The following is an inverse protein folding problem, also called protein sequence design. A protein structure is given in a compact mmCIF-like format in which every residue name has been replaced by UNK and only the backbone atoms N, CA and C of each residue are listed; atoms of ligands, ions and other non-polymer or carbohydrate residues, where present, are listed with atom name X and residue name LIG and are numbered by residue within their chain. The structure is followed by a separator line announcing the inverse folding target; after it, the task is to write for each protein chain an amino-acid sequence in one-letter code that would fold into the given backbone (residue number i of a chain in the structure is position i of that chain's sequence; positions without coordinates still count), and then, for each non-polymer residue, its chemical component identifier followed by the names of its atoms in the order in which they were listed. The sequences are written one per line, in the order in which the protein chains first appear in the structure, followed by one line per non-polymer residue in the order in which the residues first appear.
data_IF_371269097194
#
_entry.id   IF_371269097194
#
_cell.length_a   1.000
_cell.length_b   1.000
_cell.length_c   1.000
_cell.angle_alpha   90.00
_cell.angle_beta   90.00
_cell.angle_gamma   90.00
#
_symmetry.space_group_name_H-M   'P 1'
#
loop_
_entity.id
_entity.type
_entity.pdbx_description
1 polymer ?
#
# COMPACT_ATOMS: atom_id res chain seq x y z
N UNK A 1 41.71 -11.60 29.44
CA UNK A 1 40.63 -10.52 29.18
C UNK A 1 40.27 -10.82 27.98
N UNK A 2 40.67 -10.51 26.88
CA UNK A 2 40.82 -10.28 25.45
C UNK A 2 39.61 -12.13 24.56
N UNK A 3 40.02 -12.94 25.39
CA UNK A 3 39.49 -14.22 25.12
C UNK A 3 38.12 -14.51 25.81
N UNK A 4 37.67 -13.64 26.74
CA UNK A 4 35.99 -13.57 27.35
C UNK A 4 35.65 -12.83 26.57
N UNK A 5 36.02 -11.77 26.23
CA UNK A 5 35.34 -10.57 25.32
C UNK A 5 34.99 -11.00 23.59
N UNK A 6 36.05 -12.00 23.41
CA UNK A 6 35.59 -12.98 22.01
C UNK A 6 34.77 -13.72 22.27
N UNK A 7 34.50 -14.20 23.32
CA UNK A 7 33.77 -15.70 23.40
C UNK A 7 32.14 -14.95 24.00
N UNK A 8 32.27 -13.51 24.26
CA UNK A 8 31.03 -12.88 24.54
C UNK A 8 30.29 -12.26 23.33
N UNK A 9 31.37 -12.12 22.36
CA UNK A 9 31.00 -11.75 21.39
C UNK A 9 30.39 -12.71 20.67
N UNK A 10 31.07 -13.83 20.21
CA UNK A 10 30.36 -14.75 19.57
C UNK A 10 28.98 -15.58 20.20
N UNK A 11 28.78 -15.45 21.12
CA UNK A 11 27.71 -15.68 21.94
C UNK A 11 26.28 -14.81 21.28
N UNK A 12 27.02 -13.56 21.09
CA UNK A 12 25.85 -12.25 20.76
C UNK A 12 25.82 -12.69 19.28
N UNK A 13 26.25 -13.38 18.65
CA UNK A 13 26.35 -13.26 17.20
C UNK A 13 25.73 -14.91 16.61
N UNK A 14 25.71 -15.43 17.40
CA UNK A 14 25.25 -16.47 17.32
C UNK A 14 23.86 -16.52 18.05
N UNK A 15 23.56 -16.01 19.05
CA UNK A 15 21.84 -15.59 19.39
C UNK A 15 21.41 -14.51 18.44
N UNK A 16 22.29 -13.71 17.80
CA UNK A 16 21.43 -12.48 16.84
C UNK A 16 20.99 -13.66 15.49
N UNK A 17 21.90 -14.36 15.09
CA UNK A 17 21.82 -15.21 13.93
C UNK A 17 20.61 -16.42 14.19
N UNK A 18 20.74 -16.98 15.33
CA UNK A 18 19.54 -17.65 15.70
C UNK A 18 17.99 -17.46 15.62
N UNK A 19 17.97 -15.98 16.17
CA UNK A 19 16.61 -15.08 16.54
C UNK A 19 16.29 -14.41 15.04
N UNK A 20 17.11 -14.14 14.02
CA UNK A 20 17.06 -13.87 12.87
C UNK A 20 16.58 -15.13 12.07
N UNK A 21 17.13 -16.06 12.30
CA UNK A 21 16.43 -17.08 11.81
C UNK A 21 15.29 -18.16 11.52
N UNK A 22 14.67 -18.08 13.73
CA UNK A 22 13.65 -18.43 14.01
C UNK A 22 12.55 -17.56 13.07
N UNK A 23 12.73 -16.20 12.98
CA UNK A 23 12.06 -14.95 12.26
C UNK A 23 11.67 -15.24 10.95
N UNK A 24 12.65 -15.24 10.07
CA UNK A 24 12.81 -15.69 8.97
C UNK A 24 11.74 -17.23 8.50
N UNK A 25 12.14 -17.95 9.69
CA UNK A 25 11.36 -19.55 9.23
C UNK A 25 10.38 -19.38 9.90
N UNK A 26 9.39 -18.54 10.84
CA UNK A 26 8.52 -18.55 10.99
C UNK A 26 7.71 -17.73 10.08
N UNK A 27 8.07 -16.73 9.31
CA UNK A 27 7.79 -15.89 8.63
C UNK A 27 7.44 -17.43 7.03
N UNK A 28 8.23 -18.37 6.22
CA UNK A 28 8.01 -18.85 5.77
C UNK A 28 6.93 -19.78 5.87
N UNK A 29 6.69 -20.39 7.30
CA UNK A 29 6.07 -20.95 7.49
C UNK A 29 4.47 -20.48 7.60
N UNK A 30 4.40 -19.16 8.23
CA UNK A 30 3.45 -18.36 7.91
C UNK A 30 2.69 -18.23 6.55
N UNK A 31 3.78 -17.65 5.47
CA UNK A 31 3.46 -18.26 4.30
C UNK A 31 2.66 -18.94 3.53
N UNK A 32 3.53 -20.12 4.09
CA UNK A 32 3.06 -21.56 3.54
C UNK A 32 2.17 -21.88 4.00
N UNK A 33 1.64 -21.58 5.36
CA UNK A 33 0.63 -22.27 5.80
C UNK A 33 -0.75 -21.39 5.34
N UNK A 34 -0.58 -19.76 5.07
CA UNK A 34 -1.79 -18.82 4.29
C UNK A 34 -1.99 -19.32 2.75
N UNK A 35 -0.76 -19.58 1.61
CA UNK A 35 -0.91 -20.01 0.77
C UNK A 35 -1.77 -21.39 0.43
N UNK A 36 -1.63 -22.69 1.44
CA UNK A 36 -2.71 -23.50 1.93
C UNK A 36 -3.82 -23.06 1.92
N UNK A 37 -4.09 -22.06 3.14
CA UNK A 37 -5.25 -21.86 3.42
C UNK A 37 -6.92 -20.57 3.06
N UNK A 38 -5.22 -20.12 2.12
CA UNK A 38 -6.33 -19.14 1.11
C UNK A 38 -7.17 -19.21 -0.53
N UNK A 39 -8.52 -19.37 -0.44
CA UNK A 39 -8.99 -19.54 -1.63
C UNK A 39 -9.39 -19.08 -2.38
N UNK A 40 -9.18 -17.13 -1.49
CA UNK A 40 -9.67 -16.36 -2.34
C UNK A 40 -8.32 -15.03 -1.92
N UNK A 41 -7.73 -14.95 -3.91
CA UNK A 41 -6.61 -13.60 -3.96
C UNK A 41 -8.04 -12.40 -4.30
N UNK A 42 -7.39 -11.44 -3.54
CA UNK A 42 -7.42 -9.71 -4.07
C UNK A 42 -6.71 -10.08 -5.36
N UNK A 43 -8.07 -9.83 -6.60
CA UNK A 43 -7.65 -9.44 -8.02
C UNK A 43 -7.89 -8.22 -9.19
N UNK A 44 -6.74 -7.69 -9.35
CA UNK A 44 -6.40 -6.54 -10.13
C UNK A 44 -6.47 -6.81 -11.65
N UNK A 45 -7.81 -5.83 -12.06
CA UNK A 45 -7.94 -6.04 -13.51
C UNK A 45 -7.45 -7.87 -13.84
N UNK A 46 -8.43 -8.85 -13.30
CA UNK A 46 -7.96 -9.68 -13.71
C UNK A 46 -6.81 -10.96 -12.92
N UNK A 47 -5.90 -10.09 -13.00
CA UNK A 47 -4.48 -10.83 -12.22
C UNK A 47 -4.88 -11.11 -11.05
N UNK A 48 -4.80 -12.72 -10.16
CA UNK A 48 -5.29 -12.80 -8.83
C UNK A 48 -3.72 -12.79 -8.26
N UNK A 49 -3.48 -11.61 -7.55
CA UNK A 49 -2.40 -10.98 -6.67
C UNK A 49 -2.14 -12.60 -5.15
N UNK A 50 -1.61 -13.61 -5.97
CA UNK A 50 -1.14 -14.33 -5.30
C UNK A 50 0.24 -13.97 -4.48
N UNK A 51 0.38 -15.03 -3.71
CA UNK A 51 1.78 -15.10 -2.52
C UNK A 51 2.66 -15.37 -3.70
N UNK A 52 4.03 -14.58 -3.44
CA UNK A 52 4.94 -15.36 -4.68
C UNK A 52 5.36 -14.64 -6.01
N UNK A 53 4.05 -13.95 -6.56
CA UNK A 53 4.08 -13.84 -7.56
C UNK A 53 5.20 -13.16 -8.56
N UNK A 54 5.87 -13.28 -9.39
CA UNK A 54 7.19 -12.58 -9.63
C UNK A 54 7.33 -11.82 -10.63
N UNK A 55 7.83 -10.65 -10.09
CA UNK A 55 7.56 -9.18 -10.92
C UNK A 55 7.54 -9.12 -11.95
N UNK A 56 8.32 -9.91 -12.60
CA UNK A 56 8.42 -10.28 -14.49
C UNK A 56 6.75 -10.58 -14.85
N UNK A 57 6.31 -11.49 -14.66
CA UNK A 57 5.14 -12.23 -15.05
C UNK A 57 4.22 -11.35 -14.93
N UNK A 58 4.45 -10.28 -13.00
CA UNK A 58 3.23 -9.27 -12.68
C UNK A 58 3.20 -8.51 -13.75
N UNK A 59 4.20 -7.70 -14.15
CA UNK A 59 4.50 -6.61 -15.44
C UNK A 59 3.79 -7.36 -16.45
N UNK A 60 4.44 -8.36 -17.40
CA UNK A 60 3.76 -8.84 -18.27
C UNK A 60 2.36 -9.27 -18.38
N UNK A 61 1.67 -9.78 -17.05
CA UNK A 61 0.47 -9.59 -17.26
C UNK A 61 -0.31 -8.13 -17.24
N UNK A 62 0.47 -7.74 -16.80
CA UNK A 62 -0.30 -6.00 -16.55
C UNK A 62 -0.32 -5.10 -17.90
N UNK A 63 1.15 -5.37 -18.46
CA UNK A 63 1.30 -5.05 -20.06
C UNK A 63 0.06 -5.33 -20.98
N UNK A 64 -0.05 -6.86 -20.57
CA UNK A 64 -1.08 -7.59 -21.48
C UNK A 64 -2.62 -7.24 -21.03
N UNK A 65 -2.93 -6.35 -20.29
CA UNK A 65 -3.88 -5.58 -20.70
C UNK A 65 -3.81 -3.98 -20.34
N UNK A 66 -3.22 -3.83 -20.97
CA UNK A 66 -2.75 -2.27 -21.60
C UNK A 66 -2.18 -1.09 -20.60
N UNK A 67 -1.50 -1.88 -19.51
CA UNK A 67 -0.78 -0.36 -19.18
C UNK A 67 0.73 -0.99 -19.78
N UNK A 68 1.48 1.27 -19.72
CA UNK A 68 2.54 1.05 -20.12
C UNK A 68 3.56 1.30 -19.06
N UNK A 69 4.88 1.39 -19.70
CA UNK A 69 5.85 1.92 -19.04
C UNK A 69 5.76 3.28 -19.39
N UNK A 70 6.04 4.31 -17.86
CA UNK A 70 5.92 5.48 -17.71
C UNK A 70 7.87 5.94 -18.24
N UNK A 71 7.27 7.34 -18.41
CA UNK A 71 8.85 7.91 -18.77
C UNK A 71 9.94 7.39 -17.33
N UNK A 72 9.43 7.49 -16.34
CA UNK A 72 10.09 7.37 -15.14
C UNK A 72 10.54 5.75 -14.69
N UNK A 73 9.77 4.69 -16.07
CA UNK A 73 10.05 3.29 -15.69
C UNK A 73 11.33 3.13 -15.28
N UNK A 74 12.56 3.17 -15.98
CA UNK A 74 14.07 2.66 -15.62
C UNK A 74 14.69 3.29 -14.69
N UNK A 75 14.19 4.65 -14.61
CA UNK A 75 15.31 5.25 -13.27
C UNK A 75 14.70 4.66 -12.38
N UNK A 76 13.22 4.65 -11.98
CA UNK A 76 12.70 4.11 -10.79
C UNK A 76 12.75 2.62 -10.66
N UNK A 77 12.87 2.24 -11.27
CA UNK A 77 13.48 0.40 -11.62
C UNK A 77 14.87 0.36 -11.28
N UNK A 78 16.17 0.91 -11.81
CA UNK A 78 17.32 1.14 -10.99
C UNK A 78 17.51 1.43 -9.53
N UNK A 79 16.66 2.96 -9.33
CA UNK A 79 17.37 3.40 -7.99
C UNK A 79 16.49 2.72 -7.08
N UNK A 80 15.06 2.27 -7.29
CA UNK A 80 13.99 1.63 -5.69
C UNK A 80 13.86 0.43 -5.95
N UNK A 81 13.83 0.32 -7.05
CA UNK A 81 13.29 -1.19 -7.45
C UNK A 81 12.15 -1.27 -7.62
N UNK A 82 10.86 0.08 -8.33
CA UNK A 82 9.85 0.68 -8.48
C UNK A 82 9.82 0.32 -9.78
N UNK A 83 8.56 0.07 -10.00
CA UNK A 83 8.52 -0.08 -11.77
C UNK A 83 7.11 0.79 -11.89
N UNK A 84 7.38 1.71 -12.75
CA UNK A 84 6.76 2.78 -13.20
C UNK A 84 5.65 2.54 -14.26
N UNK A 85 4.08 2.70 -14.42
CA UNK A 85 3.53 2.27 -15.82
C UNK A 85 2.49 3.37 -15.48
N UNK A 86 1.90 3.56 -16.57
CA UNK A 86 0.67 4.59 -16.64
C UNK A 86 -0.45 3.88 -17.59
N UNK A 87 -1.26 4.23 -17.78
CA UNK A 87 -2.67 3.33 -18.53
C UNK A 87 -3.88 4.07 -17.99
N UNK A 88 -5.13 3.45 -17.98
CA UNK A 88 -6.64 3.76 -17.73
C UNK A 88 -7.07 2.55 -16.61
N UNK A 89 -7.78 3.35 -15.58
CA UNK A 89 -8.14 2.55 -14.60
C UNK A 89 -9.54 2.94 -14.71
N UNK A 90 -10.43 2.08 -14.33
CA UNK A 90 -11.93 2.06 -14.41
C UNK A 90 -11.91 3.37 -15.87
N UNK A 91 -13.11 4.18 -15.54
CA UNK A 91 -12.85 5.66 -16.12
C UNK A 91 -12.15 6.16 -16.34
N UNK A 92 -11.13 6.65 -15.75
CA UNK A 92 -9.81 7.47 -15.68
C UNK A 92 -8.89 6.79 -16.72
N UNK A 93 -8.32 7.89 -17.38
CA UNK A 93 -7.54 7.25 -18.26
C UNK A 93 -5.91 8.10 -17.32
N UNK A 94 -5.10 8.27 -18.08
CA UNK A 94 -3.61 8.78 -17.74
C UNK A 94 -3.48 8.73 -16.10
N UNK A 95 -3.68 7.21 -15.72
CA UNK A 95 -3.51 7.24 -14.23
C UNK A 95 -1.51 6.70 -13.96
N UNK A 96 -1.03 7.18 -12.96
CA UNK A 96 -0.18 6.52 -13.11
C UNK A 96 -0.04 5.56 -11.96
N UNK A 97 0.37 4.79 -11.96
CA UNK A 97 0.97 2.98 -11.26
C UNK A 97 2.08 2.64 -11.25
N UNK A 98 2.32 2.67 -9.85
CA UNK A 98 3.36 2.11 -9.59
C UNK A 98 3.44 0.82 -9.02
N UNK A 99 4.25 -0.15 -9.05
CA UNK A 99 4.31 -1.94 -8.67
C UNK A 99 5.43 -1.47 -7.62
N UNK A 100 5.61 -1.59 -6.55
CA UNK A 100 6.64 -2.44 -5.66
C UNK A 100 7.02 -3.54 -5.34
N UNK A 101 7.82 -4.21 -5.07
CA UNK A 101 8.13 -5.13 -4.77
C UNK A 101 7.79 -5.39 -3.13
N UNK A 102 7.73 -6.83 -2.64
CA UNK A 102 7.99 -6.75 -1.08
C UNK A 102 9.48 -6.39 -0.46
N UNK A 103 9.71 -6.15 1.12
CA UNK A 103 10.43 -5.37 1.28
C UNK A 103 12.03 -6.55 1.31
N UNK A 104 11.50 -7.99 1.57
CA UNK A 104 12.55 -8.93 1.69
C UNK A 104 13.00 -9.79 0.29
N UNK A 105 12.01 -9.28 -0.70
CA UNK A 105 13.28 -9.85 -1.72
C UNK A 105 12.78 -9.42 -3.30
N UNK A 106 12.91 -8.47 -4.01
CA UNK A 106 12.98 -7.17 -5.03
C UNK A 106 12.00 -8.05 -6.40
N UNK A 107 12.40 -9.52 -6.34
CA UNK A 107 11.79 -9.69 -7.54
C UNK A 107 10.54 -10.36 -7.19
N UNK A 108 9.88 -10.22 -6.10
CA UNK A 108 8.48 -10.55 -5.76
C UNK A 108 7.48 -9.50 -5.63
N UNK A 109 6.38 -9.66 -6.53
CA UNK A 109 5.72 -8.27 -6.30
C UNK A 109 4.66 -8.40 -4.93
N UNK A 110 4.89 -7.17 -4.38
CA UNK A 110 4.50 -6.45 -3.07
C UNK A 110 2.83 -5.84 -3.19
N UNK A 111 2.88 -5.00 -3.65
CA UNK A 111 1.88 -4.06 -3.86
C UNK A 111 2.13 -3.40 -5.43
N UNK A 112 0.41 -2.60 -5.70
CA UNK A 112 0.20 -1.82 -7.03
C UNK A 112 -0.62 -0.52 -6.32
N UNK A 113 0.51 0.40 -6.57
CA UNK A 113 -0.35 1.85 -6.27
C UNK A 113 -1.24 2.06 -7.39
N UNK A 114 -2.43 2.75 -7.47
CA UNK A 114 -2.91 3.56 -8.80
C UNK A 114 -3.56 4.60 -8.12
N UNK A 115 -2.32 6.16 -9.06
CA UNK A 115 -2.94 6.95 -8.76
C UNK A 115 -3.74 8.20 -9.96
N UNK A 116 -4.90 8.41 -9.41
CA UNK A 116 -5.73 8.66 -10.41
C UNK A 116 -5.07 10.18 -10.66
N UNK A 117 -5.82 11.08 -12.08
CA UNK A 117 -5.60 12.08 -12.49
C UNK A 117 -5.22 13.15 -11.35
N UNK A 118 -4.67 13.86 -11.48
CA UNK A 118 -5.11 14.95 -10.46
C UNK A 118 -6.14 15.98 -10.35
N UNK A 119 -6.68 16.62 -9.66
CA UNK A 119 -7.79 17.29 -9.32
C UNK A 119 -6.66 18.43 -8.82
N UNK A 120 -7.19 20.06 -9.41
CA UNK A 120 -7.18 21.30 -8.52
C UNK A 120 -7.89 21.27 -7.34
N UNK A 121 -9.09 21.04 -7.07
CA UNK A 121 -9.57 20.94 -6.02
C UNK A 121 -10.38 20.00 -5.05
N UNK A 122 -10.11 20.32 -4.01
CA UNK A 122 -10.29 19.46 -3.18
C UNK A 122 -12.00 18.56 -3.38
N UNK A 123 -12.79 19.56 -3.57
CA UNK A 123 -14.13 18.91 -3.97
C UNK A 123 -14.25 17.86 -5.48
N UNK A 124 -13.55 18.09 -6.54
CA UNK A 124 -13.47 16.78 -7.65
C UNK A 124 -12.85 15.36 -7.01
N UNK A 125 -11.36 15.66 -5.96
CA UNK A 125 -10.92 14.92 -5.67
C UNK A 125 -11.51 14.00 -4.50
N UNK A 126 -12.54 14.57 -3.60
CA UNK A 126 -13.73 13.79 -3.01
C UNK A 126 -14.63 12.65 -3.95
N UNK A 127 -15.14 13.81 -4.97
CA UNK A 127 -16.05 12.85 -5.85
C UNK A 127 -15.40 11.36 -6.26
N UNK A 128 -14.15 11.98 -6.80
CA UNK A 128 -13.61 10.77 -7.40
C UNK A 128 -13.33 9.48 -6.53
N UNK A 129 -12.78 9.68 -5.48
CA UNK A 129 -12.91 8.96 -3.78
C UNK A 129 -13.95 8.71 -3.39
N UNK A 130 -14.95 9.21 -3.41
CA UNK A 130 -16.57 8.15 -3.29
C UNK A 130 -17.30 7.81 -4.31
N UNK A 131 -16.34 7.68 -5.05
CA UNK A 131 -17.04 7.33 -6.84
C UNK A 131 -16.06 5.99 -6.39
N UNK A 132 -14.92 5.73 -6.00
CA UNK A 132 -14.21 5.25 -5.89
C UNK A 132 -15.00 3.71 -5.01
N UNK A 133 -14.70 4.32 -3.60
CA UNK A 133 -15.13 4.03 -2.38
C UNK A 133 -16.87 3.14 -2.65
N UNK A 134 -17.84 3.99 -3.44
CA UNK A 134 -18.86 3.26 -3.83
C UNK A 134 -18.43 2.00 -4.75
N UNK A 135 -17.82 1.75 -5.45
CA UNK A 135 -17.41 0.63 -6.52
C UNK A 135 -16.85 -0.16 -5.29
N UNK A 136 -15.97 0.09 -4.67
CA UNK A 136 -15.35 -1.30 -3.49
C UNK A 136 -16.11 -1.77 -2.57
N UNK A 137 -17.23 -0.27 -2.38
CA UNK A 137 -18.01 -1.32 -1.42
C UNK A 137 -19.26 -2.05 -1.62
N UNK A 138 -19.54 -2.00 -2.87
CA UNK A 138 -20.39 -3.44 -3.64
C UNK A 138 -19.48 -4.67 -3.93
N UNK A 139 -18.57 -4.41 -3.63
CA UNK A 139 -17.32 -5.73 -4.15
C UNK A 139 -16.95 -6.64 -2.93
N UNK A 140 -16.54 -5.83 -2.21
CA UNK A 140 -15.76 -6.16 -1.14
C UNK A 140 -16.69 -5.37 0.62
N UNK A 141 -15.50 -6.28 1.49
CA UNK A 141 -16.17 -5.67 2.90
C UNK A 141 -15.78 -4.60 3.21
N UNK A 142 -15.87 -3.50 3.41
CA UNK A 142 -15.35 -2.44 4.42
C UNK A 142 -14.67 -2.33 5.76
N UNK A 143 -13.36 -2.58 6.07
CA UNK A 143 -13.19 -2.72 7.56
C UNK A 143 -13.07 -1.42 8.57
N UNK A 144 -12.37 -0.63 7.44
CA UNK A 144 -12.34 0.92 8.39
C UNK A 144 -12.53 2.19 7.40
N UNK A 145 -12.62 3.11 7.93
CA UNK A 145 -13.01 4.35 6.95
C UNK A 145 -12.36 5.49 7.86
N UNK A 146 -11.20 6.57 7.44
CA UNK A 146 -10.87 7.12 8.63
C UNK A 146 -10.94 8.87 7.62
N UNK A 147 -11.41 9.42 8.92
CA UNK A 147 -11.22 11.08 8.24
C UNK A 147 -10.39 11.56 8.81
N UNK A 148 -9.29 12.51 8.88
CA UNK A 148 -8.59 13.19 9.40
C UNK A 148 -8.29 14.37 8.97
N UNK A 149 -8.22 15.73 9.08
CA UNK A 149 -7.63 16.73 9.23
C UNK A 149 -6.50 17.43 9.47
N UNK A 150 -6.11 18.00 8.70
CA UNK A 150 -4.25 18.72 9.17
C UNK A 150 -4.19 19.16 9.86
N UNK A 151 -3.41 19.33 11.06
CA UNK A 151 -3.45 20.03 11.99
C UNK A 151 -3.19 21.59 12.16
N UNK A 152 -2.46 21.90 10.89
CA UNK A 152 -1.99 23.20 11.09
C UNK A 152 -3.52 23.93 10.22
N UNK A 153 -4.38 23.71 10.39
CA UNK A 153 -5.79 24.50 10.11
C UNK A 153 -6.69 24.36 11.52
N UNK A 154 -6.02 23.75 12.70
CA UNK A 154 -6.56 24.15 14.36
C UNK A 154 -5.67 24.95 15.10
N UNK A 155 -6.21 26.22 14.53
CA UNK A 155 -5.70 27.52 15.68
C UNK A 155 -6.04 27.08 16.83
N UNK A 156 -5.70 27.08 18.13
CA UNK A 156 -6.16 26.56 19.16
C UNK A 156 -6.81 27.91 19.88
N UNK A 157 -6.55 28.79 19.06
CA UNK A 157 -7.62 29.73 19.83
C UNK A 157 -8.62 29.88 19.19
N UNK A 158 -9.16 29.29 18.32
CA UNK A 158 -10.65 29.02 17.34
C UNK A 158 -11.68 28.93 18.37
N UNK A 159 -12.96 29.98 18.17
CA UNK A 159 -13.60 29.23 19.03
C UNK A 159 -14.65 27.98 18.17
N UNK A 160 -15.29 27.31 19.76
CA UNK A 160 -15.60 25.96 19.20
C UNK A 160 -16.86 26.19 17.90
N UNK A 161 -17.52 27.01 17.95
CA UNK A 161 -18.33 27.26 16.92
C UNK A 161 -17.89 27.42 14.96
N UNK A 162 -16.68 27.70 15.50
CA UNK A 162 -16.19 28.24 14.09
C UNK A 162 -15.50 27.16 13.12
N UNK A 163 -14.96 26.41 14.42
CA UNK A 163 -14.23 25.26 13.89
C UNK A 163 -14.49 24.26 12.70
N UNK A 164 -16.17 24.28 13.12
CA UNK A 164 -16.80 22.88 12.24
C UNK A 164 -16.92 23.30 10.36
N UNK A 165 -17.16 24.89 10.34
CA UNK A 165 -17.25 25.50 9.41
C UNK A 165 -15.78 25.94 8.72
N UNK A 166 -14.53 26.39 9.16
CA UNK A 166 -12.82 26.14 9.00
C UNK A 166 -12.09 24.64 8.96
N UNK A 167 -13.25 23.52 9.17
CA UNK A 167 -12.61 22.20 8.63
C UNK A 167 -13.69 22.18 7.19
N UNK A 168 -13.24 23.06 6.60
CA UNK A 168 -13.54 23.16 5.02
C UNK A 168 -12.93 21.88 4.68
N UNK A 169 -13.78 20.91 3.81
CA UNK A 169 -13.53 19.63 3.50
C UNK A 169 -12.06 20.23 2.42
N UNK A 170 -11.28 21.23 2.49
CA UNK A 170 -10.49 21.08 1.31
C UNK A 170 -9.20 20.78 1.70
N UNK A 171 -9.10 20.47 2.73
CA UNK A 171 -7.44 19.51 3.35
C UNK A 171 -7.51 18.60 4.04
N UNK A 172 -8.98 17.94 4.19
CA UNK A 172 -8.91 16.49 4.81
C UNK A 172 -8.49 15.01 3.84
N UNK A 173 -7.38 13.90 4.97
CA UNK A 173 -6.88 13.12 4.81
C UNK A 173 -8.02 12.04 4.27
N UNK A 174 -8.86 11.48 3.61
CA UNK A 174 -9.96 10.50 3.58
C UNK A 174 -8.48 9.17 3.34
N UNK A 175 -9.18 8.38 4.05
CA UNK A 175 -8.98 6.82 3.84
C UNK A 175 -10.09 5.86 4.47
N UNK A 176 -9.93 4.95 3.35
CA UNK A 176 -10.58 3.42 3.38
C UNK A 176 -10.13 2.35 2.88
N UNK A 177 -10.32 1.33 4.30
CA UNK A 177 -9.67 0.22 3.66
C UNK A 177 -10.55 -1.08 3.39
N UNK A 178 -10.64 -1.86 2.80
CA UNK A 178 -11.40 -3.06 1.93
C UNK A 178 -10.64 -4.31 2.27
N UNK A 179 -11.20 -5.59 2.78
CA UNK A 179 -10.92 -6.77 3.16
C UNK A 179 -11.25 -7.83 1.91
N UNK A 180 -11.10 -8.64 1.50
CA UNK A 180 -11.40 -9.89 1.09
C UNK A 180 -11.45 -10.55 2.14
N UNK A 181 -12.67 -11.18 3.04
CA UNK A 181 -12.97 -12.25 3.32
C UNK A 181 -14.91 -12.83 3.77
N UNK A 182 -15.20 -13.68 3.71
CA UNK A 182 -16.17 -14.30 3.56
C UNK A 182 -16.67 -14.08 5.40
N UNK A 183 -15.59 -14.16 6.43
CA UNK A 183 -16.12 -13.16 7.50
C UNK A 183 -15.59 -12.20 8.12
N UNK A 184 -15.97 -11.31 8.65
CA UNK A 184 -14.84 -10.09 9.07
C UNK A 184 -13.44 -10.61 10.25
N UNK A 185 -13.45 -11.40 10.74
CA UNK A 185 -12.58 -12.69 11.24
C UNK A 185 -11.49 -13.33 10.41
N UNK A 186 -11.81 -13.71 8.92
CA UNK A 186 -10.94 -14.40 8.52
C UNK A 186 -9.76 -14.01 8.00
N UNK A 187 -8.30 -14.67 7.71
CA UNK A 187 -7.48 -15.27 7.59
C UNK A 187 -6.97 -13.59 6.28
N UNK A 188 -6.56 -12.63 6.86
CA UNK A 188 -6.30 -11.56 5.41
C UNK A 188 -5.38 -12.21 4.44
N UNK A 189 -6.57 -12.29 2.96
CA UNK A 189 -5.43 -12.65 1.89
C UNK A 189 -4.99 -11.84 1.17
N UNK A 190 -5.17 -10.11 1.49
CA UNK A 190 -4.61 -9.25 1.07
C UNK A 190 -5.45 -7.82 1.38
N UNK A 191 -4.86 -6.24 0.99
CA UNK A 191 -5.61 -5.35 1.42
C UNK A 191 -6.56 -4.67 0.04
N UNK A 192 -7.16 -3.91 0.02
CA UNK A 192 -7.46 -2.70 -0.62
C UNK A 192 -7.36 -1.49 -0.16
N UNK A 193 -6.45 -0.48 0.08
CA UNK A 193 -6.93 0.91 0.20
C UNK A 193 -6.94 1.63 -0.24
N UNK A 194 -8.01 2.81 -0.14
CA UNK A 194 -8.65 3.66 -1.08
C UNK A 194 -7.52 5.21 -0.32
N UNK A 195 -6.64 5.68 -0.57
CA UNK A 195 -6.83 7.32 -0.07
C UNK A 195 -6.24 8.48 -0.56
N UNK A 196 -6.66 9.41 -0.18
CA UNK A 196 -6.27 11.03 -0.68
C UNK A 196 -4.71 11.49 -0.26
N UNK A 197 -4.13 12.01 -1.26
CA UNK A 197 -3.14 12.75 -1.68
C UNK A 197 -2.86 13.71 -1.77
N UNK A 198 -2.07 15.09 -0.97
CA UNK A 198 -2.49 16.38 -1.62
C UNK A 198 -0.46 16.61 -1.31
N UNK A 199 -0.44 17.57 -2.82
CA UNK A 199 1.13 17.64 -2.86
C UNK A 199 0.88 18.94 -3.58
N UNK A 200 1.58 20.19 -3.30
CA UNK A 200 1.99 21.64 -3.60
C UNK A 200 3.14 21.45 -4.54
N UNK A 201 3.37 21.18 -5.69
CA UNK A 201 4.35 21.29 -6.63
C UNK A 201 4.06 22.88 -7.43
N UNK A 202 5.54 23.36 -6.81
CA UNK A 202 5.65 24.82 -7.39
C UNK A 202 4.82 25.65 -6.82
N UNK A 203 3.90 25.68 -5.72
CA UNK A 203 2.98 26.62 -5.37
C UNK A 203 1.77 26.55 -6.24
N UNK A 204 1.40 25.20 -6.36
CA UNK A 204 -0.07 24.65 -7.10
C UNK A 204 -0.65 23.55 -6.29
N UNK A 205 -1.95 23.83 -5.76
CA UNK A 205 -2.20 22.40 -5.11
C UNK A 205 -2.75 21.14 -5.95
N UNK A 206 -2.59 20.76 -5.57
CA UNK A 206 -2.92 18.83 -6.44
C UNK A 206 -3.50 17.81 -5.26
N UNK A 207 -4.46 17.61 -6.06
CA UNK A 207 -5.23 16.61 -5.01
C UNK A 207 -5.28 14.94 -5.76
N UNK A 208 -4.95 13.86 -5.01
CA UNK A 208 -4.84 12.86 -5.59
C UNK A 208 -5.83 11.52 -5.24
N UNK A 209 -6.50 10.89 -5.72
CA UNK A 209 -6.89 9.66 -5.07
C UNK A 209 -6.08 8.72 -5.29
N UNK A 210 -5.41 7.81 -4.42
CA UNK A 210 -4.29 6.52 -4.29
C UNK A 210 -5.58 5.40 -4.36
N UNK A 211 -5.36 4.63 -4.60
CA UNK A 211 -5.68 3.12 -4.40
C UNK A 211 -4.80 2.01 -4.59
N UNK A 212 -4.44 1.45 -3.72
CA UNK A 212 -3.40 0.56 -3.46
C UNK A 212 -3.82 -1.04 -3.07
N UNK A 213 -3.61 -1.79 -3.85
CA UNK A 213 -3.83 -3.34 -3.91
C UNK A 213 -2.52 -3.61 -2.72
N UNK A 214 -2.57 -4.38 -1.93
CA UNK A 214 -1.09 -5.24 -1.35
C UNK A 214 -1.58 -6.78 -1.24
N UNK A 215 -0.58 -7.37 -1.72
CA UNK A 215 -0.78 -8.50 -1.04
C UNK A 215 -0.27 -9.11 0.47
N UNK A 216 -0.70 -10.19 1.33
CA UNK A 216 -0.75 -10.43 2.51
C UNK A 216 0.13 -10.45 3.36
N UNK A 217 1.45 -11.06 2.36
CA UNK A 217 3.22 -11.09 2.34
C UNK A 217 3.52 -9.62 2.75
N UNK A 218 3.68 -8.97 1.54
CA UNK A 218 4.04 -7.26 1.89
C UNK A 218 3.48 -6.40 3.02
N UNK A 219 2.27 -6.84 3.13
CA UNK A 219 1.72 -5.91 4.38
C UNK A 219 1.88 -7.10 5.65
N UNK A 220 2.25 -8.20 5.69
CA UNK A 220 3.02 -8.94 6.69
C UNK A 220 4.73 -8.31 7.31
N UNK A 221 5.11 -7.76 5.92
CA UNK A 221 6.68 -7.70 6.56
C UNK A 221 6.48 -6.08 7.05
N UNK A 222 5.14 -5.55 6.33
CA UNK A 222 5.24 -4.40 6.73
C UNK A 222 5.19 -4.00 8.28
N UNK A 223 4.12 -4.88 8.86
CA UNK A 223 4.18 -5.02 10.15
C UNK A 223 5.34 -4.99 11.19
N UNK A 224 6.07 -6.75 11.13
CA UNK A 224 6.73 -6.93 11.49
C UNK A 224 7.99 -5.92 11.53
N UNK A 225 8.01 -4.84 10.46
CA UNK A 225 9.13 -3.59 10.19
C UNK A 225 8.63 -2.44 11.04
N UNK A 226 7.29 -2.56 11.31
CA UNK A 226 7.29 -1.43 12.59
C UNK A 226 7.32 -1.76 13.71
N UNK A 227 7.12 -3.27 13.93
CA UNK A 227 7.22 -3.66 15.32
C UNK A 227 8.64 -4.01 15.81
N UNK A 228 9.65 -4.34 14.99
CA UNK A 228 11.07 -4.07 14.98
C UNK A 228 10.96 -5.81 15.63
N UNK A 229 10.27 -6.50 15.32
CA UNK A 229 10.64 -8.42 15.27
C UNK A 229 11.42 -8.77 14.02
#
# INVERSE_FOLDING_TARGET
MIKKLLFIFLLQLSLVSCVCNQTKNKLIASRDSIANHTDKFITFKGLELKHGIQMADALKALEAKGFKRSEQFDYKKRKDHIYSLRGTFYKYRDCNITIYPTKNDKDIFGAISIYLPYRYSFKEMKKDYDYMRHVYGNRYHMVSATVSFDDKCIDENMLDSVKPKNFSYDHAYLMTEFHISDDKLGELSGLIRLNTVYITPQNKDVYYVVITYSTYVNNLEQINARHGL
#
